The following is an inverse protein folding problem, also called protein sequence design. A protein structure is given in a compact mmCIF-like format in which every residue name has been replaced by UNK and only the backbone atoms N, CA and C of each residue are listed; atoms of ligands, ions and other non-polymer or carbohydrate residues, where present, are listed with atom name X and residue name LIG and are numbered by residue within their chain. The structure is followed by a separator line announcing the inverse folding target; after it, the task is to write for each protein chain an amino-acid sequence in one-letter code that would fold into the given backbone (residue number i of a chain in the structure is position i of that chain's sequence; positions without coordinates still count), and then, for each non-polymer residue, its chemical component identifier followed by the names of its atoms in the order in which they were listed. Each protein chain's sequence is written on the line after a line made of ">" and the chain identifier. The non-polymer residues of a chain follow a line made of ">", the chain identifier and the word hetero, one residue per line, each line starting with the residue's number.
data_IF_602850355450
#
_entry.id   IF_602850355450
#
_cell.length_a   1.000
_cell.length_b   1.000
_cell.length_c   1.000
_cell.angle_alpha   90.00
_cell.angle_beta   90.00
_cell.angle_gamma   90.00
#
_symmetry.space_group_name_H-M   'P 1'
#
loop_
_entity.id
_entity.type
_entity.pdbx_description
1 polymer ?
#
# COMPACT_ATOMS: atom_id res chain seq x y z
N UNK A 1 5.10 19.58 -5.08
CA UNK A 1 4.93 18.11 -4.20
C UNK A 1 5.77 17.51 -4.85
N UNK A 2 6.51 17.14 -3.99
CA UNK A 2 7.63 15.87 -4.38
C UNK A 2 7.01 14.52 -3.85
N UNK A 3 6.26 13.88 -5.10
CA UNK A 3 5.47 12.89 -5.06
C UNK A 3 6.57 11.96 -5.02
N UNK A 4 6.07 10.62 -4.04
CA UNK A 4 7.12 9.40 -3.88
C UNK A 4 7.84 9.14 -5.34
N UNK A 5 8.95 9.05 -5.93
CA UNK A 5 9.77 8.28 -7.41
C UNK A 5 8.55 7.07 -7.82
N UNK A 6 8.26 5.95 -6.92
CA UNK A 6 7.61 5.54 -7.24
C UNK A 6 6.31 5.52 -7.50
N UNK A 7 5.85 6.83 -6.87
CA UNK A 7 4.16 6.69 -7.52
C UNK A 7 4.14 6.84 -8.61
N UNK A 8 4.85 7.57 -9.45
CA UNK A 8 5.12 8.18 -10.84
C UNK A 8 5.28 6.97 -11.62
N UNK A 9 6.08 5.58 -11.42
CA UNK A 9 6.87 4.15 -11.60
C UNK A 9 5.30 3.68 -11.53
N UNK A 10 4.73 3.48 -10.41
CA UNK A 10 3.29 3.14 -10.71
C UNK A 10 2.46 3.24 -11.30
N UNK A 11 2.14 4.50 -11.93
CA UNK A 11 0.69 4.99 -12.55
C UNK A 11 1.28 4.97 -13.93
N UNK A 12 2.34 4.61 -14.43
CA UNK A 12 3.54 4.76 -16.20
C UNK A 12 3.04 3.43 -16.24
N UNK A 13 3.07 2.23 -15.47
CA UNK A 13 3.44 1.30 -15.09
C UNK A 13 2.02 0.27 -15.85
N UNK A 14 1.59 0.68 -14.72
CA UNK A 14 -0.50 0.46 -14.86
C UNK A 14 -1.00 1.45 -15.84
N UNK A 15 -0.11 2.33 -16.57
CA UNK A 15 -1.28 2.79 -17.62
C UNK A 15 -1.17 1.85 -18.54
N UNK A 16 0.22 1.70 -19.02
CA UNK A 16 0.78 0.85 -20.41
C UNK A 16 0.21 -0.75 -19.94
N UNK A 17 -0.41 -0.84 -18.72
CA UNK A 17 -0.88 -2.49 -18.80
C UNK A 17 -2.64 -2.08 -19.75
N UNK A 18 -2.79 -3.01 -20.90
CA UNK A 18 -3.95 -3.02 -21.99
C UNK A 18 -4.40 -4.03 -20.91
N UNK A 19 -4.68 -4.97 -20.22
CA UNK A 19 -5.53 -6.35 -19.74
C UNK A 19 -5.16 -6.34 -18.28
N UNK A 20 -6.30 -6.80 -17.48
CA UNK A 20 -6.22 -7.62 -16.26
C UNK A 20 -5.27 -8.15 -15.90
N UNK A 21 -4.90 -9.19 -16.87
CA UNK A 21 -3.99 -10.46 -16.63
C UNK A 21 -2.25 -9.40 -16.37
N UNK A 22 -2.18 -8.45 -17.15
CA UNK A 22 -0.94 -7.69 -17.02
C UNK A 22 -1.18 -6.90 -15.80
N UNK A 23 -1.89 -6.32 -15.35
CA UNK A 23 -2.48 -5.49 -13.94
C UNK A 23 -1.94 -6.68 -12.92
N UNK A 24 -2.84 -7.85 -13.23
CA UNK A 24 -2.41 -8.93 -12.28
C UNK A 24 -1.11 -9.48 -11.78
N UNK A 25 -0.27 -9.74 -13.20
CA UNK A 25 1.17 -10.22 -13.23
C UNK A 25 2.10 -8.52 -12.43
N UNK A 26 1.93 -7.71 -12.99
CA UNK A 26 2.59 -6.08 -11.76
C UNK A 26 1.90 -6.21 -10.50
N UNK A 27 0.90 -6.42 -10.16
CA UNK A 27 0.51 -6.71 -8.92
C UNK A 27 1.39 -7.60 -8.31
N UNK A 28 1.40 -8.28 -8.66
CA UNK A 28 2.71 -9.57 -8.27
C UNK A 28 4.02 -9.52 -7.66
N UNK A 29 4.36 -8.45 -9.10
CA UNK A 29 6.04 -8.24 -8.95
C UNK A 29 6.09 -6.89 -7.36
N UNK A 30 5.00 -6.10 -8.04
CA UNK A 30 5.06 -4.94 -7.06
C UNK A 30 4.86 -5.56 -5.98
N UNK A 31 4.25 -6.58 -5.00
CA UNK A 31 4.45 -7.13 -4.02
C UNK A 31 5.63 -7.80 -3.18
N UNK A 32 6.72 -8.91 -4.63
CA UNK A 32 7.39 -9.27 -4.23
C UNK A 32 8.91 -8.36 -4.17
N UNK A 33 7.95 -6.76 -4.65
CA UNK A 33 9.74 -5.74 -4.42
C UNK A 33 9.73 -5.17 -2.75
N UNK A 34 8.09 -5.60 -2.10
CA UNK A 34 8.28 -5.05 -0.31
C UNK A 34 9.78 -6.18 0.33
N UNK A 35 10.37 -5.14 0.72
CA UNK A 35 11.01 -6.06 1.81
C UNK A 35 10.36 -6.85 2.73
N UNK A 36 11.08 -7.87 3.45
CA UNK A 36 10.51 -8.72 3.93
C UNK A 36 10.57 -7.98 5.39
N UNK A 37 9.63 -7.51 6.29
CA UNK A 37 9.29 -7.52 7.53
C UNK A 37 10.51 -8.95 8.31
N UNK A 38 10.66 -8.08 9.36
CA UNK A 38 11.45 -9.52 10.60
C UNK A 38 10.30 -10.19 11.30
N UNK A 39 10.77 -11.20 11.47
CA UNK A 39 10.15 -11.95 12.99
C UNK A 39 9.88 -11.17 13.95
N UNK A 40 10.56 -10.28 14.24
CA UNK A 40 9.99 -9.75 15.64
C UNK A 40 9.21 -8.46 15.35
N UNK A 41 9.03 -8.28 14.04
CA UNK A 41 8.01 -6.98 13.03
C UNK A 41 6.43 -7.75 12.99
N UNK A 42 6.68 -9.15 12.61
CA UNK A 42 5.41 -10.05 12.64
C UNK A 42 4.98 -10.04 14.09
N UNK A 43 4.79 -9.35 14.55
CA UNK A 43 3.81 -9.36 16.50
C UNK A 43 2.34 -8.70 16.03
N UNK A 44 1.57 -9.03 17.39
CA UNK A 44 0.52 -9.32 17.29
C UNK A 44 0.05 -7.03 17.43
N UNK A 45 1.21 -7.07 18.09
CA UNK A 45 1.22 -5.25 17.98
C UNK A 45 1.31 -4.48 16.43
N UNK A 46 1.85 -5.12 15.51
CA UNK A 46 1.96 -4.59 14.65
C UNK A 46 0.84 -4.89 13.57
N UNK A 47 -0.23 -5.67 14.09
CA UNK A 47 -0.86 -6.33 13.10
C UNK A 47 -2.20 -5.19 12.54
N UNK A 48 -2.71 -4.75 11.92
CA UNK A 48 -3.62 -4.61 11.39
C UNK A 48 -4.84 -5.76 11.01
N UNK A 49 -6.26 -4.63 11.96
CA UNK A 49 -7.64 -5.31 12.34
C UNK A 49 -7.90 -4.86 10.80
N UNK A 50 -9.29 -5.58 10.77
CA UNK A 50 -9.99 -5.37 9.51
C UNK A 50 -9.86 -5.90 8.10
N UNK A 51 -8.49 -6.83 8.28
CA UNK A 51 -8.21 -7.35 6.64
C UNK A 51 -8.79 -8.75 6.94
N UNK A 52 -9.39 -9.27 5.72
CA UNK A 52 -9.31 -11.07 5.74
C UNK A 52 -8.14 -11.69 5.98
N UNK A 53 -7.14 -11.25 5.14
CA UNK A 53 -5.46 -11.76 4.78
C UNK A 53 -4.75 -10.72 6.30
N UNK A 54 -3.97 -11.85 6.81
CA UNK A 54 -2.64 -11.03 7.69
C UNK A 54 -2.06 -9.74 7.18
N UNK A 55 -1.99 -8.91 7.76
CA UNK A 55 -1.38 -7.97 7.35
C UNK A 55 -0.61 -7.12 8.42
N UNK A 56 0.64 -7.06 8.51
CA UNK A 56 1.56 -6.28 9.64
C UNK A 56 2.36 -4.89 8.83
N UNK A 57 1.95 -4.15 9.31
CA UNK A 57 2.71 -2.62 9.13
C UNK A 57 3.59 -1.69 10.40
N UNK A 58 4.47 -1.44 9.70
CA UNK A 58 5.46 -0.65 10.56
C UNK A 58 5.64 0.34 10.02
N UNK A 59 6.02 1.89 10.94
CA UNK A 59 6.33 3.25 10.22
C UNK A 59 7.32 3.81 11.28
N UNK A 60 8.22 4.43 10.35
CA UNK A 60 9.08 5.35 10.78
C UNK A 60 9.37 6.59 11.21
N UNK A 61 9.48 7.89 11.01
CA UNK A 61 9.38 9.14 10.64
C UNK A 61 10.90 9.23 10.47
N UNK A 62 11.28 9.72 8.95
CA UNK A 62 12.50 10.02 9.15
C UNK A 62 12.88 11.49 8.37
N UNK A 63 13.44 12.36 8.67
CA UNK A 63 13.70 13.78 8.05
C UNK A 63 12.23 14.38 7.82
N UNK A 64 10.79 14.37 8.76
CA UNK A 64 9.84 14.17 8.79
C UNK A 64 8.75 14.23 7.54
N UNK A 65 9.07 12.96 6.83
CA UNK A 65 8.47 12.28 5.94
C UNK A 65 8.48 10.68 6.43
N UNK A 66 7.03 10.20 6.62
CA UNK A 66 7.17 8.58 6.86
C UNK A 66 7.42 7.48 5.85
N UNK A 67 7.55 6.50 6.91
CA UNK A 67 8.51 5.58 5.53
C UNK A 67 8.31 4.18 6.34
N UNK A 68 7.18 3.65 5.39
CA UNK A 68 6.37 2.42 5.82
C UNK A 68 6.51 1.15 5.09
N UNK A 69 6.43 0.03 6.39
CA UNK A 69 7.33 -1.20 5.51
C UNK A 69 5.68 -2.36 5.66
N UNK A 70 5.42 -2.98 5.27
CA UNK A 70 4.38 -4.00 5.13
C UNK A 70 4.47 -5.65 4.65
N UNK A 71 3.57 -6.42 5.63
CA UNK A 71 4.12 -7.72 4.99
C UNK A 71 2.12 -8.37 5.50
N UNK A 72 1.80 -9.31 4.03
CA UNK A 72 0.81 -9.78 4.27
C UNK A 72 1.24 -11.33 3.56
N UNK A 73 0.12 -12.52 3.99
CA UNK A 73 0.45 -14.06 3.78
C UNK A 73 -0.54 -13.83 2.50
N UNK A 74 -1.43 -13.25 1.68
CA UNK A 74 -2.22 -13.48 0.47
C UNK A 74 -1.22 -12.66 -0.30
N UNK A 75 -0.93 -12.99 -1.78
CA UNK A 75 0.00 -12.62 -2.25
C UNK A 75 -0.64 -10.99 -3.11
N UNK A 76 -2.17 -11.29 -3.45
CA UNK A 76 -2.61 -10.52 -3.81
C UNK A 76 -2.72 -8.97 -2.87
N UNK A 77 -2.91 -9.28 -1.77
CA UNK A 77 -3.22 -7.85 -0.98
C UNK A 77 -1.71 -7.63 -0.83
N UNK A 78 -0.23 -8.30 -0.35
CA UNK A 78 0.79 -7.83 -0.70
C UNK A 78 1.10 -6.83 -1.91
N UNK A 79 0.68 -7.18 -2.99
CA UNK A 79 0.72 -6.37 -4.33
C UNK A 79 -0.17 -5.13 -3.93
N UNK A 80 -1.10 -5.43 -3.88
CA UNK A 80 -1.78 -4.12 -3.28
C UNK A 80 -1.12 -3.44 -2.13
N UNK A 81 -0.90 -3.46 -0.95
CA UNK A 81 0.04 -3.00 -0.37
C UNK A 81 0.97 -2.00 -0.80
N UNK A 82 1.78 -2.80 -1.57
CA UNK A 82 2.97 -2.42 -2.25
C UNK A 82 2.73 -1.03 -3.15
N UNK A 83 1.42 -0.95 -3.87
CA UNK A 83 1.32 0.66 -4.57
C UNK A 83 0.48 1.50 -3.56
N UNK A 84 0.13 0.68 -2.22
CA UNK A 84 -0.22 1.97 -1.09
C UNK A 84 1.09 2.56 -0.65
N UNK A 85 2.30 1.41 -0.48
CA UNK A 85 3.21 2.44 0.08
C UNK A 85 3.81 3.42 -0.96
N UNK A 86 3.79 2.66 -2.50
CA UNK A 86 4.38 3.64 -3.55
C UNK A 86 3.77 4.75 -3.14
N UNK A 87 2.39 4.91 -2.73
CA UNK A 87 1.41 6.35 -2.96
C UNK A 87 1.93 7.44 -1.74
N UNK A 88 2.49 6.01 -0.29
CA UNK A 88 2.72 6.74 0.90
C UNK A 88 3.58 7.61 1.60
N UNK A 89 4.68 6.63 0.98
CA UNK A 89 6.33 6.56 1.76
C UNK A 89 6.58 8.04 0.94
N UNK A 90 7.22 8.50 1.85
CA UNK A 90 7.85 10.00 1.90
C UNK A 90 6.88 11.40 1.77
N UNK A 91 5.73 10.93 2.27
CA UNK A 91 4.84 11.81 2.22
C UNK A 91 5.18 12.31 4.36
N UNK A 92 4.25 13.30 4.22
CA UNK A 92 4.59 14.17 6.07
C UNK A 92 3.46 14.11 6.43
N UNK A 93 3.02 13.69 7.83
CA UNK A 93 1.50 13.19 8.28
C UNK A 93 0.54 14.24 7.76
N UNK A 94 0.26 15.44 7.13
CA UNK A 94 -0.18 16.28 6.62
C UNK A 94 -0.72 15.60 5.30
N UNK A 95 -0.01 15.58 4.35
CA UNK A 95 -0.23 14.66 3.12
C UNK A 95 -0.73 13.26 3.64
N UNK A 96 -0.01 12.57 4.42
CA UNK A 96 -1.00 11.26 4.08
C UNK A 96 -2.14 11.38 4.86
N UNK A 97 -3.10 12.19 5.41
CA UNK A 97 -4.33 12.48 5.58
C UNK A 97 -4.91 12.96 4.88
N UNK A 98 -4.44 13.34 3.60
CA UNK A 98 -5.37 13.65 2.43
C UNK A 98 -5.22 12.68 1.17
N UNK A 99 -4.60 11.52 1.69
CA UNK A 99 -4.35 10.44 0.60
C UNK A 99 -6.18 9.88 0.16
N UNK A 100 -6.54 9.97 -0.73
CA UNK A 100 -7.56 9.50 -1.26
C UNK A 100 -7.64 7.90 -2.27
N UNK A 101 -7.70 7.05 -1.01
CA UNK A 101 -7.47 5.77 -1.48
C UNK A 101 -8.03 5.28 -2.55
N UNK A 102 -9.64 5.34 -2.82
CA UNK A 102 -10.42 5.42 -3.99
C UNK A 102 -9.83 5.70 -5.59
N UNK A 103 -9.18 7.11 -5.55
CA UNK A 103 -8.94 7.77 -6.34
C UNK A 103 -7.57 7.50 -7.06
N UNK A 104 -6.94 6.96 -5.95
CA UNK A 104 -5.44 6.23 -6.05
C UNK A 104 -5.63 4.61 -7.00
N UNK A 105 -6.24 4.28 -6.51
CA UNK A 105 -6.61 2.92 -7.42
C UNK A 105 -7.13 2.90 -8.44
N UNK A 106 -8.41 3.82 -8.93
CA UNK A 106 -8.89 4.56 -9.94
C UNK A 106 -7.74 4.09 -11.18
N UNK A 107 -6.71 5.63 -10.76
CA UNK A 107 -5.77 5.91 -11.46
C UNK A 107 -5.15 4.90 -11.98
N UNK A 108 -4.65 3.95 -11.39
CA UNK A 108 -4.00 2.29 -11.51
C UNK A 108 -5.41 1.75 -12.11
N UNK A 109 -5.91 1.95 -12.43
CA UNK A 109 -7.32 0.87 -13.41
C UNK A 109 -7.75 -0.41 -12.71
N UNK A 110 -7.24 -0.33 -11.16
CA UNK A 110 -7.89 -1.14 -9.86
C UNK A 110 -9.14 -1.32 -9.66
N UNK A 111 -9.86 -0.61 -9.62
CA UNK A 111 -11.05 -0.02 -8.78
C UNK A 111 -12.04 -0.83 -9.32
N UNK A 112 -12.23 -1.82 -10.30
CA UNK A 112 -13.10 -2.73 -10.70
C UNK A 112 -12.41 -3.98 -10.09
N UNK A 113 -11.24 -4.46 -9.21
CA UNK A 113 -10.84 -5.61 -8.83
C UNK A 113 -10.95 -5.83 -7.12
N UNK A 114 -11.01 -4.37 -6.86
CA UNK A 114 -11.49 -3.97 -5.50
C UNK A 114 -12.72 -4.83 -4.96
N UNK A 115 -12.80 -5.62 -4.77
CA UNK A 115 -14.08 -6.56 -3.95
C UNK A 115 -14.08 -5.64 -2.59
N UNK A 116 -15.38 -5.31 -1.68
CA UNK A 116 -15.83 -4.56 -0.77
C UNK A 116 -15.09 -5.47 0.27
N UNK A 117 -13.95 -6.54 0.34
CA UNK A 117 -13.37 -6.89 1.21
C UNK A 117 -12.03 -6.59 1.30
N UNK A 118 -11.73 -6.09 -0.06
CA UNK A 118 -10.38 -5.90 -0.36
C UNK A 118 -10.01 -4.08 -0.33
N UNK A 119 -11.04 -3.29 -0.54
CA UNK A 119 -10.85 -2.33 -0.20
C UNK A 119 -11.03 -1.99 1.19
N UNK A 120 -11.86 -2.77 2.00
CA UNK A 120 -12.32 -2.36 3.52
C UNK A 120 -10.37 -2.61 4.46
N UNK A 121 -9.74 -4.11 3.66
CA UNK A 121 -8.59 -3.98 4.26
C UNK A 121 -7.31 -2.93 4.02
N UNK A 122 -7.58 -2.35 2.90
CA UNK A 122 -6.73 -1.49 2.46
C UNK A 122 -7.30 -0.23 3.56
N UNK A 123 -8.12 0.26 3.55
CA UNK A 123 -8.61 1.31 4.25
C UNK A 123 -8.05 1.34 5.38
N UNK A 124 -8.11 -0.16 6.35
CA UNK A 124 -7.82 -0.11 7.61
C UNK A 124 -6.13 -0.02 7.66
N UNK A 125 -5.56 -0.85 6.64
CA UNK A 125 -4.29 -0.15 6.31
C UNK A 125 -3.62 1.02 6.35
N UNK A 126 -4.37 2.05 5.60
CA UNK A 126 -4.20 3.38 5.62
C UNK A 126 -4.92 3.90 6.68
N UNK A 127 -5.98 3.92 7.61
CA UNK A 127 -6.31 3.92 8.93
C UNK A 127 -5.21 3.83 9.72
N UNK A 128 -4.07 2.51 9.79
CA UNK A 128 -3.20 2.78 11.10
C UNK A 128 -2.18 3.40 10.62
N UNK A 129 -1.75 3.93 9.46
CA UNK A 129 -0.66 4.44 8.75
C UNK A 129 -0.94 5.77 9.66
N UNK A 130 -2.26 6.37 9.50
CA UNK A 130 -2.86 7.49 10.03
C UNK A 130 -2.66 7.51 11.72
N UNK A 131 -3.40 6.75 11.91
CA UNK A 131 -2.97 6.39 13.38
C UNK A 131 -1.10 6.63 14.10
N UNK A 132 -0.60 5.89 13.54
CA UNK A 132 0.88 6.03 13.77
C UNK A 132 1.25 7.50 13.21
N UNK A 133 0.69 8.09 12.36
CA UNK A 133 1.31 9.41 11.90
C UNK A 133 0.78 10.32 12.82
N UNK A 134 -0.60 10.65 14.00
CA UNK A 134 -0.65 11.82 14.90
C UNK A 134 -1.66 12.33 14.32
#
# INVERSE_FOLDING_TARGET
>A
MNLPDDTAVALETFHNAASWEQRARLLMQWGERLPALSDADKVDANRVHGCESQVWLVGALRDGHWQFAASSDARLIRGLVALLLARVNGLSADELRQVDLPQWFNQLGLSRQLSPSRSNGLNAVLQRMNELAG
#
